data_IF_397684221838
#
_entry.id   IF_397684221838
#
_cell.length_a   1.000
_cell.length_b   1.000
_cell.length_c   1.000
_cell.angle_alpha   90.00
_cell.angle_beta   90.00
_cell.angle_gamma   90.00
#
_symmetry.space_group_name_H-M   'P 1'
#
loop_
_entity.id
_entity.type
_entity.pdbx_description
1 polymer ?
#
# COMPACT_ATOMS: atom_id res chain seq x y z
N UNK A 1 5.85 16.71 -7.57
CA UNK A 1 5.89 15.46 -6.93
C UNK A 1 5.31 16.00 -5.68
N UNK A 2 4.53 14.93 -5.37
CA UNK A 2 3.98 14.87 -3.89
C UNK A 2 4.33 13.42 -2.99
N UNK A 3 4.65 13.75 -1.53
CA UNK A 3 5.47 12.89 -0.73
C UNK A 3 4.36 12.32 0.31
N UNK A 4 4.18 10.92 0.08
CA UNK A 4 3.05 10.30 0.79
C UNK A 4 3.82 8.92 1.84
N UNK A 5 2.87 9.28 2.98
CA UNK A 5 4.06 8.69 4.33
C UNK A 5 2.57 7.89 4.99
N UNK A 6 2.83 6.37 4.88
CA UNK A 6 2.10 5.42 5.37
C UNK A 6 2.55 4.46 6.37
N UNK A 7 1.98 4.25 7.57
CA UNK A 7 2.48 3.26 8.32
C UNK A 7 2.12 1.86 8.11
N UNK A 8 3.15 1.29 8.08
CA UNK A 8 3.27 -0.33 7.69
C UNK A 8 3.75 -1.03 8.89
N UNK A 9 3.01 -2.40 8.73
CA UNK A 9 3.26 -3.46 9.84
C UNK A 9 3.86 -4.69 9.23
N UNK A 10 4.91 -5.28 9.63
CA UNK A 10 5.71 -6.29 9.56
C UNK A 10 5.63 -7.33 10.26
N UNK A 11 4.88 -8.45 9.93
CA UNK A 11 4.44 -9.50 10.80
C UNK A 11 5.47 -11.10 9.96
N UNK A 12 5.92 -11.22 11.05
CA UNK A 12 6.97 -12.66 10.52
C UNK A 12 5.91 -13.94 10.39
N UNK A 13 6.08 -14.53 9.02
CA UNK A 13 5.18 -15.90 8.76
C UNK A 13 5.59 -16.96 10.03
N UNK A 14 4.71 -17.70 10.49
CA UNK A 14 5.05 -18.82 10.98
C UNK A 14 5.86 -19.94 10.50
N UNK A 15 6.52 -20.25 11.24
CA UNK A 15 7.76 -21.34 10.32
C UNK A 15 8.48 -21.52 9.19
N UNK A 16 8.65 -19.70 8.88
CA UNK A 16 9.48 -19.20 7.60
C UNK A 16 10.42 -18.40 7.94
N UNK A 17 11.12 -18.69 8.88
CA UNK A 17 12.37 -17.80 9.13
C UNK A 17 12.61 -16.75 8.10
N UNK A 18 12.35 -15.25 8.31
CA UNK A 18 13.40 -14.34 7.60
C UNK A 18 11.55 -13.37 6.24
N UNK A 19 10.66 -14.62 6.20
CA UNK A 19 9.55 -14.26 5.59
C UNK A 19 8.36 -13.06 6.38
N UNK A 20 8.07 -12.14 5.88
CA UNK A 20 7.23 -11.51 6.55
C UNK A 20 6.03 -10.53 5.28
N UNK A 21 5.10 -10.52 6.14
CA UNK A 21 3.78 -10.27 5.42
C UNK A 21 4.04 -8.64 5.87
N UNK A 22 3.25 -7.66 5.04
CA UNK A 22 3.58 -6.34 5.41
C UNK A 22 1.60 -5.98 4.65
N UNK A 23 1.35 -5.27 6.03
CA UNK A 23 -0.36 -4.55 5.73
C UNK A 23 0.03 -3.20 6.39
N UNK A 24 -1.34 -2.57 5.56
CA UNK A 24 -1.07 -0.81 5.82
C UNK A 24 -2.55 -0.71 6.82
N UNK A 25 -2.56 -0.24 7.76
CA UNK A 25 -4.36 -0.24 8.87
C UNK A 25 -4.54 0.81 8.23
N UNK A 26 -3.79 2.04 7.38
CA UNK A 26 -4.96 3.18 6.78
C UNK A 26 -5.32 2.59 5.69
N UNK A 27 -4.69 1.52 4.87
CA UNK A 27 -4.58 1.07 3.04
C UNK A 27 -5.08 -0.64 3.65
N UNK A 28 -6.10 -1.09 4.29
CA UNK A 28 -6.00 -2.86 3.90
C UNK A 28 -6.09 -3.61 3.01
N UNK A 29 -6.41 -2.59 2.00
CA UNK A 29 -6.18 -3.77 0.72
C UNK A 29 -4.75 -3.91 0.15
N UNK A 30 -3.87 -3.07 0.74
CA UNK A 30 -2.33 -3.49 0.55
C UNK A 30 -2.17 -4.43 1.26
N UNK A 31 -1.74 -5.77 0.66
CA UNK A 31 -1.54 -6.84 1.39
C UNK A 31 -0.21 -7.64 0.36
N UNK A 32 1.17 -7.79 1.24
CA UNK A 32 2.24 -7.86 0.32
C UNK A 32 3.17 -8.97 1.33
N UNK A 33 3.88 -9.34 0.53
CA UNK A 33 5.53 -10.11 1.55
C UNK A 33 6.75 -9.81 1.00
N UNK A 34 7.82 -10.50 1.37
CA UNK A 34 8.92 -11.12 1.01
C UNK A 34 9.95 -12.21 2.30
N UNK A 35 10.74 -12.60 1.76
CA UNK A 35 11.30 -13.39 2.15
C UNK A 35 12.83 -13.36 2.54
N UNK A 36 12.83 -12.16 2.78
CA UNK A 36 13.73 -10.72 3.80
C UNK A 36 12.94 -9.39 4.12
N UNK A 37 13.61 -9.05 5.41
CA UNK A 37 12.82 -8.14 5.73
C UNK A 37 13.02 -6.82 4.71
N UNK A 38 13.99 -6.88 3.83
CA UNK A 38 14.89 -5.60 3.00
C UNK A 38 13.63 -5.98 1.70
N UNK A 39 13.60 -7.20 1.00
CA UNK A 39 12.59 -7.89 -0.06
C UNK A 39 10.90 -7.05 0.11
N UNK A 40 10.51 -7.30 1.36
CA UNK A 40 8.98 -7.08 2.13
C UNK A 40 8.66 -5.49 2.05
N UNK A 41 10.07 -5.08 2.50
CA UNK A 41 10.03 -3.12 2.58
C UNK A 41 9.83 -2.54 1.33
N UNK A 42 11.02 -3.39 -0.21
CA UNK A 42 10.74 -2.99 -0.76
C UNK A 42 9.43 -3.38 -1.76
N UNK A 43 8.60 -4.29 -1.53
CA UNK A 43 7.76 -4.94 -1.84
C UNK A 43 6.37 -3.64 -1.03
N UNK A 44 6.51 -3.58 -0.21
CA UNK A 44 5.79 -3.05 0.53
C UNK A 44 5.66 -1.10 0.01
N UNK A 45 6.68 -0.99 -0.16
CA UNK A 45 6.85 0.78 -1.32
C UNK A 45 6.28 0.74 -2.67
N UNK A 46 6.39 -0.19 -3.38
CA UNK A 46 5.97 -0.76 -4.66
C UNK A 46 4.34 -0.78 -4.81
N UNK A 47 3.84 -1.70 -3.33
CA UNK A 47 2.19 -1.60 -3.33
C UNK A 47 1.73 -0.28 -3.01
N UNK A 48 2.43 0.45 -1.97
CA UNK A 48 1.96 1.23 -1.66
C UNK A 48 1.88 2.60 -2.52
N UNK A 49 3.04 2.41 -3.53
CA UNK A 49 2.51 3.26 -5.02
C UNK A 49 1.63 3.19 -5.74
N UNK A 50 1.60 1.98 -6.20
CA UNK A 50 0.84 1.55 -6.90
C UNK A 50 -0.87 1.85 -6.24
N UNK A 51 -1.38 1.82 -5.01
CA UNK A 51 -2.49 1.85 -4.56
C UNK A 51 -3.18 3.45 -4.58
N UNK A 52 -1.65 4.22 -4.00
CA UNK A 52 -1.92 5.51 -4.07
C UNK A 52 -2.21 6.24 -5.38
N UNK A 53 -1.43 5.77 -6.06
CA UNK A 53 -1.49 6.55 -7.96
C UNK A 53 -3.07 5.67 -8.31
N UNK A 54 -3.51 4.71 -7.87
CA UNK A 54 -4.78 4.40 -8.52
C UNK A 54 -6.18 4.61 -7.86
N UNK A 55 -5.76 5.12 -6.41
CA UNK A 55 -6.68 6.34 -5.97
C UNK A 55 -6.76 7.86 -6.22
N UNK A 56 -5.17 8.53 -6.85
CA UNK A 56 -5.50 9.64 -7.44
C UNK A 56 -6.06 9.48 -8.54
N UNK A 57 -6.09 8.29 -9.53
CA UNK A 57 -6.59 8.26 -11.12
C UNK A 57 -8.13 7.92 -10.87
N UNK A 58 -8.78 7.39 -9.85
CA UNK A 58 -10.35 7.40 -9.49
C UNK A 58 -10.70 8.34 -9.01
N UNK A 59 -10.10 9.46 -8.80
CA UNK A 59 -10.64 10.96 -8.31
C UNK A 59 -10.51 10.54 -6.52
N UNK A 60 -10.33 10.15 -6.14
CA UNK A 60 -10.57 9.21 -4.40
C UNK A 60 -9.62 10.20 -4.04
N UNK A 61 -10.44 10.29 -2.28
CA UNK A 61 -9.40 10.64 -1.40
C UNK A 61 -8.58 9.33 -0.84
N UNK A 62 -7.24 10.17 -0.55
CA UNK A 62 -6.90 9.00 0.35
C UNK A 62 -6.94 9.29 1.94
N UNK A 63 -7.00 8.16 2.35
CA UNK A 63 -7.19 8.20 3.91
C UNK A 63 -6.07 8.55 4.67
N UNK A 64 -6.31 9.20 6.00
CA UNK A 64 -5.27 9.30 6.88
C UNK A 64 -4.68 8.18 7.28
N UNK A 65 -2.73 8.80 7.37
CA UNK A 65 -2.20 7.12 7.88
C UNK A 65 -2.79 7.04 9.04
N UNK A 66 -2.82 5.94 10.04
CA UNK A 66 -3.03 4.98 10.83
C UNK A 66 -2.19 4.48 11.40
N UNK A 67 -1.39 4.51 12.75
CA UNK A 67 -0.81 3.79 13.46
C UNK A 67 -1.51 2.90 14.75
N UNK A 68 -1.26 1.80 14.63
CA UNK A 68 -1.70 0.70 15.72
C UNK A 68 -1.42 1.30 17.28
N UNK A 69 -2.57 1.46 18.14
CA UNK A 69 -2.23 1.78 18.94
C UNK A 69 -1.37 0.79 20.05
N UNK A 70 -1.71 -0.06 19.71
CA UNK A 70 -1.13 -1.36 20.58
C UNK A 70 -0.17 -2.35 19.66
N UNK A 71 0.81 -2.64 19.56
CA UNK A 71 1.86 -3.51 18.52
C UNK A 71 1.91 -5.07 19.52
N UNK A 72 1.10 -5.74 18.69
CA UNK A 72 1.84 -7.54 19.48
C UNK A 72 3.49 -7.34 19.57
N UNK A 73 3.89 -7.92 21.01
CA UNK A 73 5.00 -8.58 20.52
C UNK A 73 5.74 -8.99 19.15
N UNK A 74 6.49 -8.70 19.01
CA UNK A 74 7.18 -9.31 17.78
C UNK A 74 6.47 -8.97 16.52
N UNK A 75 5.66 -8.04 16.32
CA UNK A 75 5.52 -7.19 14.64
C UNK A 75 6.43 -6.02 14.90
N UNK A 76 6.35 -5.65 13.47
CA UNK A 76 7.24 -4.62 13.23
C UNK A 76 6.94 -3.44 13.04
N UNK A 77 7.12 -2.46 13.11
CA UNK A 77 6.05 -1.10 12.09
C UNK A 77 7.07 0.14 11.86
N UNK A 78 7.00 0.11 10.17
CA UNK A 78 8.26 1.28 9.76
C UNK A 78 6.97 2.28 8.91
N UNK A 79 7.30 3.09 9.11
CA UNK A 79 6.54 4.47 8.69
C UNK A 79 7.24 4.47 6.53
N UNK A 80 6.51 3.87 5.74
CA UNK A 80 6.80 3.94 4.04
C UNK A 80 6.88 5.13 3.66
N UNK A 81 7.09 5.36 2.85
CA UNK A 81 7.25 6.90 1.89
C UNK A 81 7.03 6.78 0.26
N UNK A 82 7.07 7.02 -0.28
CA UNK A 82 6.45 7.51 -1.73
C UNK A 82 6.29 8.15 -2.28
N UNK A 83 7.11 8.82 -3.45
CA UNK A 83 7.22 10.25 -4.55
C UNK A 83 6.51 10.05 -5.28
N UNK A 84 5.19 10.32 -5.38
CA UNK A 84 4.72 10.41 -6.83
C UNK A 84 4.93 11.81 -7.83
N UNK A 85 5.14 11.65 -8.42
CA UNK A 85 5.39 12.90 -9.74
C UNK A 85 4.30 13.53 -10.73
N UNK A 86 3.77 12.09 -10.89
CA UNK A 86 2.61 12.50 -12.07
C UNK A 86 1.26 13.49 -11.48
N UNK A 87 0.72 14.79 -12.26
CA UNK A 87 -0.24 15.17 -12.03
C UNK A 87 -1.38 14.29 -12.83
N UNK A 88 -2.00 13.74 -11.88
CA UNK A 88 -2.87 12.52 -12.66
C UNK A 88 -4.34 13.21 -13.06
N UNK A 89 -4.05 13.85 -14.77
CA UNK A 89 -5.18 14.10 -14.73
C UNK A 89 -6.67 13.18 -14.97
N UNK A 90 -7.27 13.15 -14.47
CA UNK A 90 -8.81 12.47 -14.44
C UNK A 90 -9.25 12.83 -15.43
N UNK A 91 -9.19 11.42 -16.55
CA UNK A 91 -10.04 11.38 -17.22
C UNK A 91 -11.61 10.45 -17.18
N UNK A 92 -12.94 11.22 -16.95
CA UNK A 92 -13.96 10.49 -16.64
C UNK A 92 -14.25 9.15 -17.71
N UNK A 93 -14.08 8.57 -16.79
CA UNK A 93 -14.76 7.22 -17.63
C UNK A 93 -15.96 7.51 -18.07
N UNK A 94 -15.69 6.70 -18.82
CA UNK A 94 -16.99 7.00 -20.10
C UNK A 94 -18.14 6.21 -19.38
N UNK A 95 -19.20 6.64 -19.45
CA UNK A 95 -20.42 5.87 -18.82
C UNK A 95 -20.91 4.69 -19.71
N UNK A 96 -20.10 4.67 -20.84
CA UNK A 96 -20.82 3.45 -21.67
C UNK A 96 -19.63 2.21 -21.95
N UNK A 97 -19.44 2.09 -20.84
CA UNK A 97 -18.60 0.69 -21.49
C UNK A 97 -19.39 -0.69 -20.54
N UNK A 98 -20.77 -0.55 -22.08
CA UNK A 98 -21.38 -1.46 -21.98
C UNK A 98 -20.31 -3.13 -22.09
N UNK A 99 -20.16 -3.74 -20.80
CA UNK A 99 -19.99 -5.49 -21.19
C UNK A 99 -19.42 -5.89 -22.71
N UNK A 100 -18.06 -5.82 -22.64
CA UNK A 100 -17.36 -6.24 -23.83
C UNK A 100 -17.22 -7.23 -23.63
N UNK A 101 -17.96 -8.59 -22.71
CA UNK A 101 -17.75 -9.59 -22.47
C UNK A 101 -19.51 -10.25 -22.34
N UNK A 102 -19.24 -10.42 -23.99
CA UNK A 102 -20.86 -10.99 -24.79
C UNK A 102 -20.66 -12.64 -25.16
#
# INVERSE_FOLDING_TARGET
MKLYKYTAIFIPEKGKKGTYNVTFPALPEIVTFGDSLHEARYMAQDALELVILSLLEDGKTLPKDKAPHKITKGLLTEEILVTISHEVKTTPLTKDVKTAFA
#
